data_IF_272574833728
#
_entry.id   IF_272574833728
#
_cell.length_a   1.000
_cell.length_b   1.000
_cell.length_c   1.000
_cell.angle_alpha   90.00
_cell.angle_beta   90.00
_cell.angle_gamma   90.00
#
_symmetry.space_group_name_H-M   'P 1'
#
loop_
_entity.id
_entity.type
_entity.pdbx_description
1 polymer ?
#
# COMPACT_ATOMS: atom_id res chain seq x y z
N UNK A 1 6.48 24.71 -3.92
CA UNK A 1 5.36 24.28 -2.99
C UNK A 1 5.24 22.94 -2.82
N UNK A 2 5.96 21.59 -3.22
CA UNK A 2 6.03 20.69 -3.47
C UNK A 2 5.89 19.73 -2.15
N UNK A 3 5.79 20.23 -1.03
CA UNK A 3 5.57 19.60 0.12
C UNK A 3 4.40 19.19 0.54
N UNK A 4 3.32 19.71 -0.11
CA UNK A 4 2.10 19.59 0.40
C UNK A 4 1.41 17.82 0.01
N UNK A 5 1.90 17.40 -1.34
CA UNK A 5 1.24 15.83 -1.46
C UNK A 5 1.96 14.98 -1.23
N UNK A 6 3.32 15.11 -1.14
CA UNK A 6 4.15 13.90 -0.08
C UNK A 6 3.85 14.01 1.43
N UNK A 7 3.69 14.95 2.29
CA UNK A 7 2.63 14.88 3.42
C UNK A 7 1.66 14.05 3.52
N UNK A 8 0.65 14.69 2.62
CA UNK A 8 -0.69 13.95 2.38
C UNK A 8 -0.49 12.07 2.29
N UNK A 9 0.58 12.20 0.93
CA UNK A 9 0.84 10.52 0.70
C UNK A 9 1.44 9.82 1.90
N UNK A 10 2.25 10.76 2.86
CA UNK A 10 3.17 9.76 3.70
C UNK A 10 2.25 9.36 5.25
N UNK A 11 1.29 10.27 5.32
CA UNK A 11 0.21 10.34 6.27
C UNK A 11 -0.84 9.47 5.83
N UNK A 12 -1.34 9.17 4.56
CA UNK A 12 -2.24 8.26 4.36
C UNK A 12 -1.55 6.73 3.80
N UNK A 13 -0.28 6.32 3.57
CA UNK A 13 0.05 5.12 3.99
C UNK A 13 0.51 4.88 5.30
N UNK A 14 1.18 5.67 6.54
CA UNK A 14 1.33 5.40 7.58
C UNK A 14 -0.32 5.01 8.25
N UNK A 15 -1.33 5.64 7.79
CA UNK A 15 -2.86 5.26 8.44
C UNK A 15 -2.89 4.03 7.59
N UNK A 16 -2.87 3.95 6.55
CA UNK A 16 -3.32 2.25 5.62
C UNK A 16 -2.42 0.89 6.28
N UNK A 17 -0.79 1.39 6.53
CA UNK A 17 0.08 0.45 7.14
C UNK A 17 -0.07 0.28 8.56
N UNK A 18 -0.30 0.99 9.18
CA UNK A 18 -0.82 1.07 10.72
C UNK A 18 -2.17 0.21 11.11
N UNK A 19 -2.65 1.15 10.06
CA UNK A 19 -4.34 -0.11 10.19
C UNK A 19 -3.91 -1.79 10.10
N UNK A 20 -3.13 -1.85 9.17
CA UNK A 20 -3.05 -3.45 8.42
C UNK A 20 -1.59 -4.24 9.67
N UNK A 21 -1.16 -3.45 10.79
CA UNK A 21 -0.70 -4.41 11.86
C UNK A 21 -1.25 -4.03 13.24
N UNK A 22 -2.78 -3.47 13.14
CA UNK A 22 -3.33 -3.29 14.39
C UNK A 22 -4.48 -4.41 14.56
N UNK A 23 -4.71 -4.62 15.98
CA UNK A 23 -6.05 -5.55 16.19
C UNK A 23 -7.68 -5.01 15.91
N UNK A 24 -8.15 -5.94 15.54
CA UNK A 24 -9.30 -5.34 14.75
C UNK A 24 -10.17 -4.28 15.93
N UNK A 25 -9.59 -4.57 17.72
CA UNK A 25 -10.48 -3.92 18.64
C UNK A 25 -9.52 -2.51 18.83
N UNK A 26 -8.92 -1.99 18.12
CA UNK A 26 -8.34 -1.00 18.34
C UNK A 26 -7.95 -0.26 17.27
N UNK A 27 -8.85 0.14 16.18
CA UNK A 27 -8.74 0.45 14.71
C UNK A 27 -9.53 2.01 15.22
N UNK A 28 -8.38 2.85 14.96
CA UNK A 28 -8.58 4.33 15.10
C UNK A 28 -10.16 4.84 14.03
N UNK A 29 -10.52 5.89 14.13
CA UNK A 29 -11.44 6.59 12.85
C UNK A 29 -10.48 7.05 11.86
N UNK A 30 -10.52 7.21 10.54
CA UNK A 30 -9.72 7.17 9.32
C UNK A 30 -9.87 9.05 9.75
N UNK A 31 -8.36 9.30 9.76
CA UNK A 31 -8.21 10.75 9.40
C UNK A 31 -8.87 11.70 8.78
N UNK A 32 -8.66 11.01 7.22
CA UNK A 32 -9.11 12.07 6.39
C UNK A 32 -10.14 11.09 5.04
N UNK A 33 -10.83 11.25 4.59
CA UNK A 33 -11.81 11.17 3.62
C UNK A 33 -11.18 10.25 2.25
N UNK A 34 -9.52 10.74 2.31
CA UNK A 34 -8.99 9.77 1.43
C UNK A 34 -8.58 8.27 1.81
N UNK A 35 -8.31 8.32 3.45
CA UNK A 35 -7.75 7.46 4.29
C UNK A 35 -9.22 6.18 4.41
N UNK A 36 -9.94 6.93 4.82
CA UNK A 36 -11.19 5.74 4.80
C UNK A 36 -11.21 5.33 3.06
N UNK A 37 -11.58 5.97 2.12
CA UNK A 37 -11.23 5.42 0.70
C UNK A 37 -10.23 4.47 0.82
N UNK A 38 -9.25 4.53 1.25
CA UNK A 38 -7.94 3.55 0.75
C UNK A 38 -8.29 2.42 1.73
N UNK A 39 -8.03 2.38 3.18
CA UNK A 39 -9.09 1.36 3.58
C UNK A 39 -9.73 0.66 3.42
N UNK A 40 -10.96 1.17 2.68
CA UNK A 40 -12.06 0.25 1.95
C UNK A 40 -11.77 -0.07 1.25
N UNK A 41 -11.08 0.63 -0.45
CA UNK A 41 -11.06 -0.15 -1.13
C UNK A 41 -9.87 -1.16 -1.07
N UNK A 42 -8.81 -0.95 -0.75
CA UNK A 42 -7.32 -1.62 -0.66
C UNK A 42 -8.14 -3.00 0.49
N UNK A 43 -9.06 -3.15 1.56
CA UNK A 43 -9.27 -4.44 1.80
C UNK A 43 -10.61 -5.18 1.07
N UNK A 44 -10.76 -4.23 0.36
CA UNK A 44 -11.48 -5.25 -0.29
C UNK A 44 -11.35 -5.98 -1.51
N UNK A 45 -9.58 -5.09 -1.72
CA UNK A 45 -9.20 -5.45 -3.28
C UNK A 45 -8.22 -6.75 -2.06
N UNK A 46 -8.25 -6.59 -1.55
CA UNK A 46 -7.30 -8.26 -0.32
C UNK A 46 -8.09 -8.91 -0.10
N UNK A 47 -9.16 -8.74 0.00
CA UNK A 47 -10.38 -9.78 0.48
C UNK A 47 -10.76 -10.87 -0.79
N UNK A 48 -10.64 -10.29 -1.86
CA UNK A 48 -11.14 -10.57 -3.14
C UNK A 48 -9.99 -11.33 -4.07
N UNK A 49 -8.62 -10.89 -3.68
CA UNK A 49 -7.48 -11.85 -4.04
C UNK A 49 -6.20 -12.17 -2.95
N UNK A 50 -7.45 -12.94 -1.72
CA UNK A 50 -5.98 -12.86 -0.80
C UNK A 50 -5.07 -13.81 -1.04
N UNK A 51 -5.67 -14.98 -1.51
CA UNK A 51 -4.24 -16.10 -1.80
C UNK A 51 -2.99 -15.28 -2.89
N UNK A 52 -3.75 -14.29 -3.53
CA UNK A 52 -2.48 -13.77 -4.38
C UNK A 52 -1.68 -12.81 -3.79
N UNK A 53 -2.05 -12.04 -3.31
CA UNK A 53 -1.37 -11.03 -2.19
C UNK A 53 -0.26 -12.00 -1.44
N UNK A 54 -1.28 -12.52 -0.66
CA UNK A 54 -0.49 -13.50 0.32
C UNK A 54 1.00 -14.40 -0.15
N UNK A 55 0.85 -14.66 -1.52
CA UNK A 55 1.74 -15.50 -2.46
C UNK A 55 2.96 -14.23 -2.66
N UNK A 56 2.55 -13.16 -3.25
CA UNK A 56 3.30 -12.11 -3.78
C UNK A 56 4.07 -11.60 -2.78
N UNK A 57 3.53 -11.01 -1.82
CA UNK A 57 4.49 -10.92 -0.22
C UNK A 57 5.24 -11.84 0.25
N UNK A 58 4.93 -13.36 0.19
CA UNK A 58 6.01 -13.88 0.64
C UNK A 58 7.28 -14.42 -0.48
N UNK A 59 6.98 -13.85 -1.80
CA UNK A 59 7.77 -14.32 -2.82
C UNK A 59 8.56 -12.72 -3.00
N UNK A 60 7.94 -12.26 -2.53
CA UNK A 60 8.80 -10.58 -2.23
C UNK A 60 9.81 -10.77 -0.74
N UNK A 61 9.25 -11.67 0.17
CA UNK A 61 10.33 -11.86 1.62
C UNK A 61 11.27 -12.34 1.41
N UNK A 62 11.25 -13.58 0.49
CA UNK A 62 12.35 -14.43 -0.16
C UNK A 62 13.45 -13.35 -0.94
N UNK A 63 12.93 -12.91 -1.75
CA UNK A 63 13.92 -12.07 -2.86
C UNK A 63 14.73 -10.89 -2.11
N UNK A 64 13.98 -9.74 -1.59
CA UNK A 64 13.83 -8.78 -0.62
C UNK A 64 15.07 -8.85 0.35
N UNK A 65 16.54 -8.43 0.04
CA UNK A 65 17.71 -8.72 0.52
C UNK A 65 17.67 -7.90 2.19
N UNK A 66 18.27 -7.58 2.55
CA UNK A 66 18.58 -6.79 4.48
C UNK A 66 17.42 -5.83 4.57
N UNK A 67 17.45 -5.07 2.72
CA UNK A 67 16.76 -3.65 3.01
C UNK A 67 15.28 -4.08 2.07
N UNK A 68 14.13 -4.26 2.66
CA UNK A 68 12.48 -3.76 2.15
C UNK A 68 12.25 -3.01 1.57
N UNK A 69 12.69 -1.64 2.06
CA UNK A 69 12.21 -0.33 1.76
C UNK A 69 13.04 0.00 -0.07
N UNK A 70 14.09 -0.25 0.04
CA UNK A 70 14.75 -0.49 -1.81
C UNK A 70 14.06 -1.31 -2.31
N UNK A 71 14.20 -2.68 -1.77
CA UNK A 71 13.09 -3.52 -2.55
C UNK A 71 11.79 -3.30 -3.47
N UNK A 72 10.94 -2.58 -2.15
CA UNK A 72 9.57 -1.89 -2.41
C UNK A 72 9.73 -0.71 -3.39
N UNK A 73 10.84 -0.10 -3.98
CA UNK A 73 11.14 0.94 -4.33
C UNK A 73 11.33 0.49 -5.54
N UNK A 74 11.94 -0.44 -6.10
CA UNK A 74 11.73 -1.06 -7.30
C UNK A 74 10.75 -1.87 -7.90
N UNK A 75 9.93 -2.80 -6.86
CA UNK A 75 8.60 -3.16 -6.85
C UNK A 75 7.79 -1.47 -7.80
N UNK A 76 7.67 -0.53 -7.14
CA UNK A 76 6.71 0.56 -7.47
C UNK A 76 7.30 1.19 -8.67
N UNK A 77 8.66 1.37 -9.00
CA UNK A 77 9.20 1.64 -10.54
C UNK A 77 8.86 0.94 -11.32
N UNK A 78 9.03 -0.43 -11.26
CA UNK A 78 8.25 -1.53 -12.54
C UNK A 78 6.91 -1.60 -12.49
N UNK A 79 6.42 -1.58 -11.27
CA UNK A 79 5.17 -1.38 -11.73
C UNK A 79 4.43 -0.13 -12.55
N UNK A 80 4.82 1.03 -12.88
CA UNK A 80 4.76 1.78 -13.77
C UNK A 80 5.40 2.21 -14.30
N UNK A 81 6.73 1.27 -14.35
CA UNK A 81 7.26 1.15 -16.07
C UNK A 81 6.84 1.45 -17.17
N UNK A 82 5.69 1.15 -17.54
CA UNK A 82 4.87 1.18 -18.61
C UNK A 82 4.12 2.16 -19.35
N UNK A 83 4.56 3.61 -18.41
CA UNK A 83 3.93 5.08 -17.88
C UNK A 83 2.74 4.65 -17.89
N UNK A 84 1.68 3.85 -17.53
CA UNK A 84 0.24 3.99 -17.16
C UNK A 84 -0.09 4.09 -15.71
N UNK A 85 0.26 4.96 -14.71
CA UNK A 85 -0.43 4.98 -13.44
C UNK A 85 -1.70 5.76 -13.42
N UNK A 86 -2.10 4.64 -12.53
CA UNK A 86 -4.20 4.54 -12.57
C UNK A 86 -4.38 4.57 -10.80
N UNK A 87 -5.60 4.81 -10.32
CA UNK A 87 -5.73 4.80 -8.84
C UNK A 87 -5.92 3.06 -8.69
N UNK A 88 -6.11 2.57 -9.71
CA UNK A 88 -6.44 0.99 -9.43
C UNK A 88 -4.69 0.72 -8.99
N UNK A 89 -4.08 0.67 -9.65
CA UNK A 89 -2.37 0.45 -9.25
C UNK A 89 -1.63 1.15 -7.58
N UNK A 90 -2.44 2.43 -7.91
CA UNK A 90 -2.16 2.52 -6.62
C UNK A 90 -2.81 1.69 -5.41
N UNK A 91 -3.96 1.55 -5.58
CA UNK A 91 -4.43 0.73 -4.46
C UNK A 91 -4.05 -0.54 -4.40
N UNK A 92 -3.47 -1.26 -6.18
CA UNK A 92 -2.57 -2.36 -5.32
C UNK A 92 -0.96 -2.44 -4.60
N UNK A 93 -0.78 -1.09 -4.84
CA UNK A 93 0.56 -1.13 -4.18
C UNK A 93 -0.04 -0.57 -2.49
N UNK A 94 -0.58 -0.22 -2.40
CA UNK A 94 -1.45 0.22 -0.67
C UNK A 94 -1.54 -1.30 0.21
N UNK A 95 -2.28 -2.15 -0.94
CA UNK A 95 -2.83 -2.97 -0.94
C UNK A 95 -1.67 -4.48 -0.11
N UNK A 96 -0.70 -4.20 -1.32
CA UNK A 96 0.40 -5.48 -1.18
C UNK A 96 1.48 -4.63 -0.33
N UNK A 97 1.74 -3.52 0.02
CA UNK A 97 2.51 -2.78 1.23
C UNK A 97 1.86 -3.03 2.42
N UNK A 98 0.42 -3.57 2.64
CA UNK A 98 -0.42 -3.20 3.82
C UNK A 98 -0.01 -4.85 4.01
N UNK A 99 -0.39 -6.00 3.25
CA UNK A 99 -0.07 -7.53 3.66
C UNK A 99 1.37 -7.57 3.74
N UNK A 100 2.63 -6.81 3.11
CA UNK A 100 3.54 -7.26 3.37
C UNK A 100 3.67 -6.72 4.84
N UNK A 101 3.33 -5.45 5.31
CA UNK A 101 3.67 -5.03 6.25
C UNK A 101 3.02 -5.65 7.78
N UNK A 102 2.03 -6.85 7.61
CA UNK A 102 1.85 -7.44 8.24
C UNK A 102 2.28 -8.53 8.95
N UNK A 103 3.03 -9.38 7.41
CA UNK A 103 3.80 -10.38 7.27
C UNK A 103 5.15 -9.87 7.91
N UNK A 104 5.71 -8.99 7.82
CA UNK A 104 6.85 -8.75 8.32
C UNK A 104 6.83 -8.40 10.03
N UNK A 105 5.81 -8.09 10.64
CA UNK A 105 5.15 -7.71 11.63
C UNK A 105 5.52 -9.51 12.49
N UNK A 106 4.27 -10.53 11.98
CA UNK A 106 4.37 -11.70 12.01
C UNK A 106 5.38 -12.43 12.34
N UNK A 107 6.79 -12.48 11.20
CA UNK A 107 7.69 -12.81 11.21
C UNK A 107 8.88 -12.57 12.29
N UNK A 108 8.64 -11.52 13.12
CA UNK A 108 9.21 -10.81 14.07
C UNK A 108 8.88 -11.24 15.16
N UNK A 109 7.40 -11.59 15.32
CA UNK A 109 6.49 -12.42 16.60
C UNK A 109 7.20 -13.51 17.19
N UNK A 110 7.27 -14.54 15.77
CA UNK A 110 7.54 -15.69 15.76
C UNK A 110 9.26 -16.10 16.08
N UNK A 111 10.32 -15.22 15.88
CA UNK A 111 11.05 -15.42 16.84
C UNK A 111 11.64 -15.28 18.05
N UNK A 112 11.24 -16.13 18.91
CA UNK A 112 11.89 -16.34 20.33
C UNK A 112 12.98 -16.93 20.36
N UNK A 113 14.05 -16.45 20.99
CA UNK A 113 15.24 -17.05 21.18
C UNK A 113 16.52 -16.26 20.36
N UNK A 114 16.73 -15.20 21.19
CA UNK A 114 18.00 -15.03 21.79
C UNK A 114 18.23 -13.64 22.06
N UNK A 115 18.52 -13.40 23.93
CA UNK A 115 18.53 -12.69 24.94
C UNK A 115 18.17 -11.45 24.39
N UNK A 116 17.34 -10.98 24.96
CA UNK A 116 17.17 -9.83 25.67
C UNK A 116 16.85 -9.38 27.04
N UNK A 117 18.41 -9.86 27.95
CA UNK A 117 18.63 -9.89 29.47
C UNK A 117 19.48 -8.33 28.98
N UNK A 118 19.00 -7.39 28.80
CA UNK A 118 19.80 -6.12 29.14
C UNK A 118 18.99 -4.91 28.35
N UNK A 119 18.51 -3.76 28.86
CA UNK A 119 17.83 -2.62 28.43
C UNK A 119 18.65 -2.18 27.53
N UNK A 120 17.70 -2.08 26.46
CA UNK A 120 18.21 -1.37 25.18
C UNK A 120 17.08 -0.78 24.64
N UNK A 121 16.30 0.22 25.31
CA UNK A 121 15.55 1.18 25.10
C UNK A 121 16.39 2.21 23.70
N UNK A 122 15.66 1.25 22.65
CA UNK A 122 15.99 1.97 21.43
C UNK A 122 15.26 1.18 20.55
N UNK A 123 14.41 2.21 20.34
CA UNK A 123 12.75 1.16 19.80
C UNK A 123 12.79 1.00 17.98
N UNK A 124 12.95 -0.33 17.88
CA UNK A 124 13.19 -0.80 16.52
C UNK A 124 11.87 -1.77 15.86
N UNK A 125 10.19 -1.23 16.14
CA UNK A 125 9.07 -1.62 16.52
C UNK A 125 8.10 -0.60 16.20
N UNK A 126 8.23 0.61 15.62
CA UNK A 126 6.99 0.97 14.38
C UNK A 126 7.96 1.31 12.54
N UNK A 127 9.91 1.17 12.64
CA UNK A 127 10.46 1.38 11.95
C UNK A 127 10.51 0.81 10.41
N UNK A 128 9.80 -0.02 10.17
CA UNK A 128 9.67 -0.95 8.94
C UNK A 128 8.11 -0.41 8.30
N UNK A 129 7.45 0.15 8.99
CA UNK A 129 6.25 0.25 8.51
C UNK A 129 6.48 1.90 8.25
N UNK A 130 6.96 2.64 8.66
CA UNK A 130 7.36 4.12 8.36
C UNK A 130 8.41 4.11 7.17
N UNK A 131 9.16 3.41 7.28
CA UNK A 131 10.28 3.45 5.87
C UNK A 131 9.65 3.17 4.37
N UNK A 132 8.56 1.87 4.63
CA UNK A 132 7.70 1.23 3.50
C UNK A 132 6.69 2.74 3.41
N UNK A 133 6.09 3.23 4.53
CA UNK A 133 5.20 4.26 3.95
C UNK A 133 5.98 5.82 3.17
N UNK A 134 7.03 6.26 4.03
CA UNK A 134 8.29 7.04 2.99
C UNK A 134 8.58 6.52 1.81
N UNK A 135 8.80 5.16 1.57
CA UNK A 135 8.79 4.57 -0.12
C UNK A 135 7.93 5.01 -0.75
N UNK A 136 6.70 4.99 -0.37
CA UNK A 136 5.42 4.96 -1.57
C UNK A 136 5.18 6.65 -1.08
N UNK A 137 5.12 7.81 -0.35
CA UNK A 137 5.13 9.19 -0.50
C UNK A 137 6.67 9.72 -0.98
N UNK A 138 7.58 9.01 -1.03
CA UNK A 138 8.79 9.51 -2.57
C UNK A 138 8.53 9.05 -3.16
N UNK A 139 8.30 8.30 -4.06
CA UNK A 139 7.65 7.98 -5.38
C UNK A 139 5.94 8.81 -5.55
N UNK A 140 5.55 8.35 -4.73
CA UNK A 140 3.87 9.02 -5.17
C UNK A 140 4.07 10.52 -4.95
N UNK A 141 4.30 11.37 -4.14
CA UNK A 141 4.18 12.55 -3.70
C UNK A 141 5.28 13.21 -3.59
N UNK A 142 6.13 13.12 -5.03
CA UNK A 142 7.14 13.81 -5.03
C UNK A 142 7.71 13.40 -6.71
N UNK A 143 8.21 12.06 -6.78
CA UNK A 143 8.18 11.64 -8.53
C UNK A 143 7.23 11.64 -9.70
N UNK A 144 5.92 11.46 -8.77
CA UNK A 144 4.74 11.11 -9.32
C UNK A 144 3.48 12.36 -8.92
N UNK A 145 4.16 13.40 -8.67
CA UNK A 145 3.55 14.72 -8.08
C UNK A 145 2.59 15.04 -9.35
N UNK A 146 3.24 14.93 -10.20
CA UNK A 146 2.47 15.71 -11.26
C UNK A 146 1.20 14.67 -12.02
N UNK A 147 1.69 13.70 -12.12
CA UNK A 147 0.46 12.83 -12.10
C UNK A 147 -0.76 13.29 -11.38
N UNK A 148 -0.39 13.35 -9.80
CA UNK A 148 -1.46 13.52 -8.74
C UNK A 148 -2.10 14.83 -8.88
N UNK A 149 -1.28 15.71 -9.10
CA UNK A 149 -1.63 17.03 -9.58
C UNK A 149 -2.66 17.00 -10.94
N UNK A 150 -2.13 16.61 -12.07
CA UNK A 150 -3.27 16.00 -13.19
C UNK A 150 -4.49 15.69 -12.48
N UNK A 151 -4.57 14.67 -11.83
CA UNK A 151 -5.62 13.66 -11.37
C UNK A 151 -6.26 14.60 -9.89
N UNK A 152 -6.33 15.32 -9.63
CA UNK A 152 -7.07 16.22 -9.01
C UNK A 152 -6.32 15.66 -7.37
N UNK A 153 -5.04 15.17 -7.35
CA UNK A 153 -5.06 14.91 -5.60
C UNK A 153 -5.48 13.67 -5.39
N UNK A 154 -5.41 13.65 -3.76
CA UNK A 154 -6.22 12.54 -3.05
C UNK A 154 -7.45 13.13 -3.01
N UNK A 155 -7.85 14.37 -3.43
CA UNK A 155 -9.59 14.54 -4.11
C UNK A 155 -9.97 13.63 -4.84
N UNK A 156 -9.42 13.37 -6.20
CA UNK A 156 -9.53 12.83 -7.05
C UNK A 156 -9.47 11.19 -7.01
N UNK A 157 -8.75 10.61 -5.95
CA UNK A 157 -9.08 9.82 -5.50
C UNK A 157 -10.08 9.25 -4.72
N UNK A 158 -10.73 10.54 -3.84
CA UNK A 158 -12.28 10.43 -3.32
C UNK A 158 -12.92 10.44 -4.41
N UNK A 159 -12.95 10.80 -5.32
CA UNK A 159 -13.95 10.97 -6.21
C UNK A 159 -13.93 9.63 -7.06
N UNK A 160 -12.78 8.61 -7.35
CA UNK A 160 -12.83 7.82 -7.72
C UNK A 160 -13.60 6.23 -6.92
N UNK A 161 -13.15 6.86 -5.56
CA UNK A 161 -13.89 5.51 -4.69
C UNK A 161 -15.04 5.98 -4.65
N UNK A 162 -15.60 7.10 -4.69
CA UNK A 162 -17.10 7.03 -4.63
C UNK A 162 -18.00 6.49 -5.72
N UNK A 163 -17.20 6.73 -7.50
CA UNK A 163 -17.41 5.93 -8.32
C UNK A 163 -17.41 4.60 -8.22
N UNK A 164 -16.43 3.96 -7.78
CA UNK A 164 -16.52 2.40 -7.10
C UNK A 164 -17.48 2.28 -6.28
N UNK A 165 -17.98 2.97 -5.31
CA UNK A 165 -19.05 2.09 -4.22
C UNK A 165 -20.68 2.57 -4.85
N UNK A 166 -20.87 3.71 -5.53
CA UNK A 166 -22.21 3.99 -6.33
C UNK A 166 -22.30 3.38 -7.23
N UNK A 167 -21.62 2.08 -8.07
CA UNK A 167 -21.45 1.78 -9.39
C UNK A 167 -22.36 0.20 -9.27
N UNK A 168 -22.58 0.19 -7.69
CA UNK A 168 -23.48 -0.85 -7.58
C UNK A 168 -24.97 -1.13 -7.97
N UNK A 169 -25.25 -0.01 -9.10
CA UNK A 169 -26.21 -0.27 -9.53
C UNK A 169 -26.28 -0.21 -11.36
N UNK A 170 -24.96 0.24 -11.78
CA UNK A 170 -24.60 0.40 -13.46
C UNK A 170 -23.56 -0.54 -13.83
N UNK A 171 -24.14 -1.85 -14.64
CA UNK A 171 -22.46 -3.14 -14.27
C UNK A 171 -21.89 -2.78 -15.95
N UNK A 172 -22.10 -1.91 -16.77
CA UNK A 172 -20.61 -1.26 -17.29
C UNK A 172 -19.33 -1.15 -16.86
N UNK A 173 -19.14 0.35 -15.94
CA UNK A 173 -18.52 0.99 -14.99
C UNK A 173 -17.89 0.46 -13.96
N UNK A 174 -18.62 -0.46 -13.71
CA UNK A 174 -18.17 -1.79 -12.67
C UNK A 174 -16.61 -2.30 -13.18
N UNK A 175 -17.01 -3.18 -14.87
CA UNK A 175 -15.75 -3.73 -15.10
C UNK A 175 -14.45 -2.77 -15.70
N UNK A 176 -14.86 -1.29 -16.02
CA UNK A 176 -13.31 -0.86 -16.24
C UNK A 176 -12.57 -0.34 -15.04
N UNK A 177 -13.45 -0.40 -13.63
CA UNK A 177 -12.77 0.03 -12.69
C UNK A 177 -12.10 -0.93 -12.17
N UNK A 178 -12.76 -2.03 -11.91
CA UNK A 178 -11.78 -3.21 -11.33
C UNK A 178 -10.82 -3.97 -12.17
N UNK A 179 -11.59 -3.74 -13.74
CA UNK A 179 -9.81 -3.80 -14.70
C UNK A 179 -8.89 -2.93 -13.91
N UNK A 180 -8.88 -1.79 -14.19
CA UNK A 180 -7.71 -1.00 -13.43
C UNK A 180 -6.78 -1.66 -12.51
N UNK A 181 -7.82 -2.14 -11.49
CA UNK A 181 -7.05 -2.60 -9.89
C UNK A 181 -6.86 -3.91 -10.86
N UNK A 182 -7.36 -4.73 -11.36
CA UNK A 182 -6.25 -5.67 -11.96
C UNK A 182 -5.39 -5.98 -12.94
N UNK A 183 -4.99 -4.78 -13.39
CA UNK A 183 -4.37 -4.54 -13.90
C UNK A 183 -2.90 -4.18 -12.80
N UNK A 184 -3.11 -3.88 -12.54
CA UNK A 184 -2.14 -3.27 -10.75
C UNK A 184 -1.98 -4.71 -10.24
N UNK A 185 -2.75 -5.38 -9.96
CA UNK A 185 -2.43 -6.75 -9.48
C UNK A 185 -2.28 -7.97 -10.39
N UNK A 186 -2.28 -7.82 -11.75
CA UNK A 186 -1.52 -8.33 -12.70
C UNK A 186 0.33 -8.06 -13.15
N UNK A 187 0.68 -6.69 -12.88
CA UNK A 187 1.60 -5.91 -12.87
C UNK A 187 2.69 -6.44 -11.79
N UNK A 188 2.22 -6.79 -10.11
CA UNK A 188 2.77 -6.96 -9.57
C UNK A 188 3.40 -8.55 -9.42
N UNK A 189 1.97 -9.48 -9.78
CA UNK A 189 2.37 -10.72 -10.43
C UNK A 189 3.49 -11.25 -11.47
N UNK A 190 3.59 -10.59 -12.34
CA UNK A 190 4.45 -10.55 -13.37
C UNK A 190 6.12 -9.80 -12.76
N UNK A 191 6.11 -8.77 -11.66
CA UNK A 191 7.17 -8.64 -11.55
C UNK A 191 8.06 -9.74 -10.55
N UNK A 192 7.01 -10.12 -9.50
CA UNK A 192 7.24 -11.14 -8.63
C UNK A 192 7.13 -12.09 -8.79
N UNK A 193 7.10 -12.78 -10.10
CA UNK A 193 6.86 -14.12 -10.25
C UNK A 193 7.86 -14.74 -11.18
N UNK A 194 8.73 -13.42 -11.45
CA UNK A 194 9.66 -13.36 -12.42
C UNK A 194 11.41 -14.55 -12.11
#
# INVERSE_FOLDING_TARGET
>A
MSCGLWKETLALAEDYLSLCCTSPQSVPPPPSESAAAMRCLAQKMERQHQARFHSLTQTFLKQCGPDPCSSLRKVIEELVADGHLNWGRVVSLFTFTGVLSRQLMEQKGMKPGLDSGKGQELGQGPESCRGLAETIADYLGEEKKDWLQENDGWEGFCKFSHSAREVSHDSSMKTALFAAAGVGLAGLTFLLVR
#
